data_IF_675426104971
#
_entry.id   IF_675426104971
#
_cell.length_a   1.000
_cell.length_b   1.000
_cell.length_c   1.000
_cell.angle_alpha   90.00
_cell.angle_beta   90.00
_cell.angle_gamma   90.00
#
_symmetry.space_group_name_H-M   'P 1'
#
loop_
_entity.id
_entity.type
_entity.pdbx_description
1 polymer ?
#
# COMPACT_ATOMS: atom_id res chain seq x y z
N UNK A 1 12.24 19.10 0.58
CA UNK A 1 11.86 18.03 1.04
C UNK A 1 12.89 18.02 2.39
N UNK A 2 12.41 17.51 3.70
CA UNK A 2 13.09 17.13 4.80
C UNK A 2 13.55 16.34 5.73
N UNK A 3 14.53 15.90 6.01
CA UNK A 3 14.92 14.52 6.60
C UNK A 3 14.79 14.83 8.03
N UNK A 4 13.73 14.19 9.01
CA UNK A 4 13.32 15.03 10.54
C UNK A 4 13.74 13.54 11.40
N UNK A 5 14.53 13.58 12.52
CA UNK A 5 15.13 12.70 13.16
C UNK A 5 14.34 12.85 14.51
N UNK A 6 13.18 12.12 14.95
CA UNK A 6 12.66 12.42 16.55
C UNK A 6 13.08 11.11 17.70
N UNK A 7 12.92 11.74 18.78
CA UNK A 7 13.54 10.83 20.30
C UNK A 7 12.01 10.46 20.42
N UNK A 8 11.12 9.24 20.52
CA UNK A 8 10.12 8.71 20.53
C UNK A 8 9.92 8.75 22.22
N UNK A 9 10.80 8.67 22.94
CA UNK A 9 10.57 9.02 24.36
C UNK A 9 10.49 10.10 24.75
N UNK A 10 10.86 10.94 24.30
CA UNK A 10 10.84 12.54 24.61
C UNK A 10 9.28 13.06 23.79
N UNK A 11 8.31 12.08 23.26
CA UNK A 11 7.56 12.59 22.59
C UNK A 11 6.93 13.59 23.63
N UNK A 12 6.10 14.68 22.48
CA UNK A 12 5.40 15.90 23.21
C UNK A 12 6.03 16.99 24.26
N UNK A 13 7.54 16.39 24.83
CA UNK A 13 8.42 17.07 25.68
C UNK A 13 9.37 17.75 24.40
N UNK A 14 10.51 18.53 25.41
CA UNK A 14 11.60 18.94 24.92
C UNK A 14 12.80 17.91 24.49
N UNK A 15 13.13 18.46 23.66
CA UNK A 15 14.35 17.07 23.26
C UNK A 15 13.61 15.60 22.27
N UNK A 16 12.51 16.00 21.70
CA UNK A 16 11.69 15.50 20.84
C UNK A 16 11.76 15.60 19.37
N UNK A 17 12.37 16.84 18.65
CA UNK A 17 12.85 16.80 17.71
C UNK A 17 14.26 16.60 18.19
N UNK A 18 15.15 16.05 17.61
CA UNK A 18 16.69 15.69 17.38
C UNK A 18 17.58 16.45 16.60
N UNK A 19 16.65 16.23 15.23
CA UNK A 19 17.43 16.89 13.98
C UNK A 19 16.56 17.41 13.28
N UNK A 20 16.76 18.41 11.81
CA UNK A 20 16.02 18.55 10.92
C UNK A 20 16.92 18.78 9.66
N UNK A 21 17.00 17.95 8.80
CA UNK A 21 17.93 18.39 7.63
C UNK A 21 17.49 18.44 6.16
N UNK A 22 17.84 19.38 6.00
CA UNK A 22 17.23 19.71 4.32
C UNK A 22 17.95 18.78 3.21
N UNK A 23 17.23 18.09 2.44
CA UNK A 23 17.30 16.82 1.52
C UNK A 23 17.16 15.46 2.38
N UNK A 24 17.74 14.60 1.21
CA UNK A 24 17.42 13.15 1.82
C UNK A 24 18.53 12.42 1.30
N UNK A 25 19.14 12.96 0.51
CA UNK A 25 20.67 12.23 0.31
C UNK A 25 21.82 11.76 1.76
N UNK A 26 22.11 10.50 1.72
CA UNK A 26 22.70 9.79 2.71
C UNK A 26 23.64 10.71 3.22
N UNK A 27 24.95 11.33 2.15
CA UNK A 27 25.81 11.90 2.68
C UNK A 27 25.53 13.15 3.84
N UNK A 28 24.77 14.17 2.84
CA UNK A 28 23.95 15.21 3.55
C UNK A 28 23.80 14.87 5.04
N UNK A 29 22.59 14.12 5.05
CA UNK A 29 22.11 13.59 6.49
C UNK A 29 23.29 13.21 7.52
N UNK A 30 23.59 12.21 6.87
CA UNK A 30 25.08 11.62 7.51
C UNK A 30 26.08 12.83 7.89
N UNK A 31 26.14 13.28 7.42
CA UNK A 31 27.37 14.51 7.90
C UNK A 31 27.24 15.45 8.84
N UNK A 32 25.54 16.00 8.63
CA UNK A 32 24.75 16.82 10.24
C UNK A 32 24.33 15.66 11.28
N UNK A 33 24.07 14.71 11.20
CA UNK A 33 23.65 13.69 12.10
C UNK A 33 24.60 12.97 13.15
N UNK A 34 26.00 13.00 12.49
CA UNK A 34 27.61 12.73 13.10
C UNK A 34 27.97 14.28 14.09
N UNK A 35 27.56 14.92 13.65
CA UNK A 35 27.89 16.40 14.53
C UNK A 35 27.01 16.05 16.02
N UNK A 36 26.18 15.26 16.05
CA UNK A 36 25.83 14.62 17.97
C UNK A 36 27.23 13.79 18.21
N UNK A 37 27.15 13.88 19.48
CA UNK A 37 28.35 13.20 19.92
C UNK A 37 28.28 11.62 19.82
N UNK A 38 29.73 11.40 19.69
CA UNK A 38 29.65 9.89 19.54
C UNK A 38 29.16 9.06 20.63
N UNK A 39 29.17 9.38 21.66
CA UNK A 39 28.98 8.53 23.10
C UNK A 39 27.11 8.74 23.10
N UNK A 40 26.49 9.81 22.45
CA UNK A 40 25.28 9.38 22.29
C UNK A 40 24.62 9.01 21.25
N UNK A 41 25.43 8.88 19.97
CA UNK A 41 25.22 8.14 18.43
C UNK A 41 24.82 6.47 19.02
N UNK A 42 26.06 5.98 19.64
CA UNK A 42 25.85 4.57 20.23
C UNK A 42 25.29 4.15 21.17
N UNK A 43 24.62 5.00 21.99
CA UNK A 43 23.23 4.71 22.84
C UNK A 43 22.54 4.42 22.54
N UNK A 44 22.07 4.64 21.38
CA UNK A 44 20.74 4.58 20.52
C UNK A 44 20.86 3.13 20.11
N UNK A 45 19.41 2.72 20.98
CA UNK A 45 18.84 1.10 20.33
C UNK A 45 18.55 0.53 19.55
N UNK A 46 17.44 1.54 19.07
CA UNK A 46 16.60 1.28 18.19
C UNK A 46 16.46 2.03 17.15
N UNK A 47 16.09 2.01 16.06
CA UNK A 47 16.11 3.23 15.24
C UNK A 47 14.71 2.74 13.62
N UNK A 48 13.50 3.28 13.99
CA UNK A 48 12.67 3.26 12.84
C UNK A 48 12.79 3.83 11.46
N UNK A 49 12.74 3.70 10.79
CA UNK A 49 12.30 3.89 9.18
C UNK A 49 11.24 3.70 8.61
N UNK A 50 11.01 4.36 7.17
CA UNK A 50 10.38 3.68 6.01
C UNK A 50 11.68 2.50 5.37
N UNK A 51 10.87 2.45 4.34
CA UNK A 51 11.56 1.26 3.27
C UNK A 51 12.76 2.26 2.40
N UNK A 52 13.32 3.59 2.59
CA UNK A 52 13.99 3.91 1.73
C UNK A 52 15.55 3.21 2.39
N UNK A 53 16.30 2.71 1.10
CA UNK A 53 17.12 2.13 0.86
C UNK A 53 18.69 3.64 1.65
N UNK A 54 18.36 4.67 1.24
CA UNK A 54 19.21 6.04 1.36
C UNK A 54 19.05 6.16 3.46
N UNK A 55 18.05 5.97 4.11
CA UNK A 55 17.62 6.09 5.32
C UNK A 55 18.83 5.12 5.62
N UNK A 56 18.12 3.70 5.68
CA UNK A 56 18.76 2.36 6.31
C UNK A 56 20.00 2.17 6.36
N UNK A 57 20.89 3.23 5.16
CA UNK A 57 22.19 3.23 4.77
C UNK A 57 22.83 4.39 5.85
N UNK A 58 21.66 5.59 6.14
CA UNK A 58 22.46 6.68 6.58
C UNK A 58 22.58 6.62 8.80
N UNK A 59 21.50 5.25 9.05
CA UNK A 59 21.24 5.12 10.42
C UNK A 59 22.70 4.03 10.57
N UNK A 60 22.56 3.35 9.39
CA UNK A 60 23.75 2.00 9.81
C UNK A 60 25.01 3.15 9.70
N UNK A 61 25.51 4.27 9.41
CA UNK A 61 26.66 5.11 8.89
C UNK A 61 26.64 5.79 10.45
N UNK A 62 25.27 6.17 10.85
CA UNK A 62 25.58 7.35 12.07
C UNK A 62 24.79 6.45 13.35
N UNK A 63 23.96 5.16 13.12
CA UNK A 63 24.02 4.64 14.46
C UNK A 63 24.42 3.36 14.78
N UNK A 64 25.73 2.51 14.24
CA UNK A 64 25.98 1.64 14.15
C UNK A 64 25.65 0.88 14.97
N UNK A 65 25.40 0.62 16.38
CA UNK A 65 25.00 -0.27 17.62
C UNK A 65 23.81 -0.02 17.27
N UNK A 66 22.32 0.78 16.82
CA UNK A 66 21.17 0.81 16.86
C UNK A 66 20.37 -0.45 16.02
N UNK A 67 19.59 -1.16 16.46
CA UNK A 67 18.58 -2.16 15.63
C UNK A 67 17.81 -1.47 14.75
N UNK A 68 18.12 -1.39 13.75
CA UNK A 68 17.30 -0.84 12.60
C UNK A 68 15.40 -1.49 12.36
N UNK A 69 14.46 -0.86 12.62
CA UNK A 69 13.26 -1.65 12.05
C UNK A 69 12.48 -0.46 10.68
N UNK A 70 12.17 -1.45 9.96
CA UNK A 70 10.90 -0.68 8.96
C UNK A 70 9.42 -0.74 9.56
N UNK A 71 8.88 0.60 9.05
CA UNK A 71 8.02 0.69 9.59
C UNK A 71 6.51 0.16 9.13
N UNK A 72 5.95 -1.10 9.82
CA UNK A 72 5.17 -1.38 9.31
C UNK A 72 3.72 -1.08 8.55
N UNK A 73 3.37 0.28 8.43
CA UNK A 73 2.76 1.06 8.13
C UNK A 73 3.48 0.87 6.37
N UNK A 74 4.51 1.18 6.28
CA UNK A 74 4.98 1.46 4.70
C UNK A 74 5.16 0.25 4.32
N UNK A 75 5.28 -1.05 5.09
CA UNK A 75 5.37 -2.59 4.18
C UNK A 75 3.93 -2.72 3.72
N UNK A 76 2.93 -2.70 4.82
CA UNK A 76 1.48 -2.60 4.49
C UNK A 76 1.19 -1.60 3.56
N UNK A 77 1.60 -0.54 3.24
CA UNK A 77 1.38 0.71 2.02
C UNK A 77 1.56 -0.23 0.69
N UNK A 78 2.70 -0.68 0.77
CA UNK A 78 3.00 -1.26 -0.63
C UNK A 78 2.56 -2.34 -1.23
N UNK A 79 1.83 -3.24 -0.18
CA UNK A 79 0.68 -4.16 -0.47
C UNK A 79 -0.30 -3.72 -1.24
N UNK A 80 -0.76 -2.98 -0.30
CA UNK A 80 -2.46 -2.21 -0.59
C UNK A 80 -2.26 -1.49 -2.01
N UNK A 81 -0.94 -0.78 -2.27
CA UNK A 81 -0.54 0.06 -3.88
C UNK A 81 -0.58 -0.78 -4.56
N UNK A 82 0.13 -2.57 -4.63
CA UNK A 82 0.12 -3.73 -5.43
C UNK A 82 -1.46 -4.06 -5.44
N UNK A 83 -2.35 -3.95 -4.86
CA UNK A 83 -3.71 -4.10 -4.78
C UNK A 83 -4.58 -3.11 -5.70
N UNK A 84 -4.02 -2.01 -5.12
CA UNK A 84 -4.66 -0.67 -6.32
C UNK A 84 -4.24 -0.71 -7.94
N UNK A 85 -2.92 -1.42 -8.03
CA UNK A 85 -2.10 -1.08 -9.21
C UNK A 85 -3.32 -2.66 -10.43
N UNK A 86 -3.64 -3.37 -9.72
CA UNK A 86 -4.21 -4.85 -10.37
C UNK A 86 -5.98 -4.38 -10.42
N UNK A 87 -6.25 -3.35 -9.40
CA UNK A 87 -7.69 -2.85 -9.35
C UNK A 87 -7.56 -1.66 -11.20
N UNK A 88 -6.65 -1.36 -10.86
CA UNK A 88 -6.63 -0.07 -11.99
C UNK A 88 -6.22 -1.09 -13.54
N UNK A 89 -5.51 -1.93 -13.66
CA UNK A 89 -5.61 -2.91 -14.84
C UNK A 89 -6.85 -3.55 -14.54
N UNK A 90 -8.24 -3.71 -14.40
CA UNK A 90 -8.97 -4.44 -13.95
C UNK A 90 -9.54 -3.11 -15.17
N UNK A 91 -9.63 -1.92 -14.31
CA UNK A 91 -10.52 -0.93 -14.55
C UNK A 91 -10.15 -0.14 -16.26
N UNK A 92 -9.11 -0.18 -16.40
CA UNK A 92 -8.94 -0.25 -18.01
C UNK A 92 -9.50 -0.96 -18.63
N UNK A 93 -9.13 -2.67 -18.37
CA UNK A 93 -10.11 -3.60 -19.14
C UNK A 93 -11.72 -3.72 -19.23
N UNK A 94 -12.41 -2.79 -18.40
CA UNK A 94 -13.82 -2.46 -18.51
C UNK A 94 -13.85 -1.19 -19.25
N UNK A 95 -13.12 -0.47 -18.90
CA UNK A 95 -13.12 0.78 -19.95
C UNK A 95 -13.28 0.73 -21.29
N UNK A 96 -12.16 0.09 -21.61
CA UNK A 96 -12.16 -0.58 -23.43
C UNK A 96 -13.23 -1.32 -23.59
N UNK A 97 -13.53 -2.38 -22.89
CA UNK A 97 -15.09 -3.33 -23.26
C UNK A 97 -15.78 -2.13 -23.41
N UNK A 98 -16.39 -1.03 -22.41
CA UNK A 98 -17.57 -0.29 -22.44
C UNK A 98 -17.07 0.38 -24.16
N UNK A 99 -15.97 1.07 -24.03
CA UNK A 99 -15.66 1.83 -25.11
C UNK A 99 -15.84 1.34 -26.53
N UNK A 100 -15.80 -0.16 -26.20
CA UNK A 100 -15.81 -1.14 -28.00
C UNK A 100 -17.31 -1.09 -27.86
N UNK A 101 -17.90 -1.83 -26.70
CA UNK A 101 -19.64 -1.83 -27.04
C UNK A 101 -20.39 -0.72 -27.29
N UNK A 102 -19.40 1.02 -27.09
CA UNK A 102 -20.47 2.02 -27.39
C UNK A 102 -19.80 2.25 -28.97
N UNK A 103 -18.32 1.64 -29.32
CA UNK A 103 -18.55 1.57 -30.64
C UNK A 103 -18.99 1.51 -31.96
N UNK A 104 -19.27 -0.27 -31.50
CA UNK A 104 -20.31 -1.28 -32.08
C UNK A 104 -21.66 -0.84 -32.08
N UNK A 105 -22.10 -0.61 -31.36
CA UNK A 105 -23.44 0.28 -31.17
C UNK A 105 -23.81 1.45 -32.47
N UNK A 106 -22.84 2.20 -32.05
CA UNK A 106 -22.61 3.62 -33.01
C UNK A 106 -22.39 2.76 -34.57
N UNK A 107 -22.26 1.77 -35.07
CA UNK A 107 -21.87 1.54 -36.20
C UNK A 107 -23.09 0.41 -36.85
N UNK A 108 -24.14 0.09 -35.55
CA UNK A 108 -25.02 -0.54 -35.76
C UNK A 108 -25.64 0.22 -36.45
N UNK A 109 -25.83 1.38 -35.43
CA UNK A 109 -27.08 2.72 -36.10
C UNK A 109 -26.74 3.13 -37.36
N UNK A 110 -25.05 3.56 -37.72
CA UNK A 110 -25.01 3.95 -38.85
C UNK A 110 -25.27 3.23 -39.77
N UNK A 111 -25.15 1.55 -39.86
CA UNK A 111 -25.63 0.67 -40.95
C UNK A 111 -26.82 0.46 -41.41
N UNK A 112 -27.88 1.11 -40.45
CA UNK A 112 -29.14 0.92 -40.31
C UNK A 112 -29.93 1.43 -41.51
N UNK A 113 -30.60 0.71 -42.67
CA UNK A 113 -30.94 0.99 -43.60
C UNK A 113 -32.29 1.88 -43.67
N UNK A 114 -33.08 2.07 -42.84
CA UNK A 114 -34.73 2.75 -42.33
C UNK A 114 -34.44 4.04 -41.05
N UNK A 115 -35.15 4.44 -41.09
CA UNK A 115 -35.38 5.50 -39.82
C UNK A 115 -36.23 4.58 -38.78
N UNK A 116 -36.85 3.43 -39.13
CA UNK A 116 -37.61 2.72 -38.04
C UNK A 116 -36.67 1.48 -37.22
N UNK A 117 -35.52 1.43 -38.47
CA UNK A 117 -34.41 0.66 -37.91
C UNK A 117 -33.59 1.37 -36.90
N UNK A 118 -32.96 2.45 -37.24
CA UNK A 118 -32.31 3.39 -36.34
C UNK A 118 -32.91 4.07 -34.80
N UNK A 119 -34.50 3.68 -34.81
CA UNK A 119 -35.45 3.90 -33.28
C UNK A 119 -35.83 2.80 -33.19
N UNK A 120 -35.37 1.03 -33.56
CA UNK A 120 -35.30 0.28 -32.77
C UNK A 120 -34.14 0.26 -31.85
N UNK A 121 -33.02 0.19 -32.49
CA UNK A 121 -31.78 0.50 -32.14
C UNK A 121 -31.41 1.13 -30.92
N UNK A 122 -32.09 2.62 -30.94
CA UNK A 122 -32.42 3.41 -29.75
C UNK A 122 -31.04 4.36 -29.04
N UNK A 123 -30.90 4.32 -27.83
CA UNK A 123 -29.67 5.02 -27.46
C UNK A 123 -28.69 3.77 -26.60
N UNK A 124 -27.87 3.97 -27.09
CA UNK A 124 -26.73 3.38 -26.20
C UNK A 124 -26.98 3.33 -24.43
N UNK A 125 -27.13 2.83 -23.72
CA UNK A 125 -27.48 2.24 -22.29
C UNK A 125 -26.67 1.21 -21.98
N UNK A 126 -25.74 1.59 -20.82
CA UNK A 126 -24.97 0.56 -20.23
C UNK A 126 -25.32 -0.28 -19.54
N UNK A 127 -25.04 -1.54 -19.03
CA UNK A 127 -25.24 -2.56 -18.70
C UNK A 127 -25.33 -1.99 -16.75
N UNK A 128 -25.99 -1.96 -15.97
CA UNK A 128 -25.91 -2.07 -14.70
C UNK A 128 -26.25 -3.23 -13.55
N UNK A 129 -25.51 -2.95 -12.83
CA UNK A 129 -25.56 -4.52 -11.53
C UNK A 129 -26.49 -3.96 -11.33
N UNK A 130 -26.51 -5.08 -10.02
CA UNK A 130 -27.82 -5.16 -9.00
C UNK A 130 -27.89 -4.13 -8.14
N UNK A 131 -26.89 -3.40 -7.94
CA UNK A 131 -26.75 -2.16 -7.05
C UNK A 131 -27.19 -0.89 -8.05
N UNK A 132 -27.59 -1.21 -9.48
CA UNK A 132 -27.76 0.00 -10.24
C UNK A 132 -26.59 1.33 -10.81
N UNK A 133 -24.96 0.23 -10.50
CA UNK A 133 -23.96 0.85 -10.78
C UNK A 133 -23.47 0.52 -12.17
N UNK A 134 -23.23 0.91 -12.98
CA UNK A 134 -22.12 0.34 -14.00
C UNK A 134 -21.13 -0.32 -13.75
N UNK A 135 -20.15 -1.36 -14.13
CA UNK A 135 -19.00 -2.04 -14.04
C UNK A 135 -18.38 -1.15 -13.61
N UNK A 136 -17.74 -0.09 -14.97
CA UNK A 136 -16.87 0.85 -14.56
C UNK A 136 -17.08 1.87 -14.15
N UNK A 137 -18.32 2.08 -12.90
CA UNK A 137 -18.34 2.80 -11.60
C UNK A 137 -17.76 2.07 -10.54
N UNK A 138 -18.28 0.63 -10.14
CA UNK A 138 -18.01 -0.35 -9.72
C UNK A 138 -15.94 -0.07 -9.39
N UNK A 139 -15.80 -0.63 -10.55
CA UNK A 139 -14.13 -0.88 -10.13
C UNK A 139 -14.01 1.08 -9.99
N UNK A 140 -14.42 2.04 -10.42
CA UNK A 140 -13.33 2.88 -9.86
C UNK A 140 -13.33 3.57 -8.73
N UNK A 141 -14.88 3.04 -8.41
CA UNK A 141 -15.44 3.49 -6.81
C UNK A 141 -14.90 2.76 -5.83
N UNK A 142 -14.23 1.64 -6.01
CA UNK A 142 -13.59 0.58 -5.02
C UNK A 142 -12.16 0.99 -4.54
N UNK A 143 -11.30 1.88 -4.39
CA UNK A 143 -10.53 1.95 -4.56
C UNK A 143 -10.34 2.21 -2.99
N UNK A 144 -11.28 2.98 -2.07
CA UNK A 144 -11.41 2.94 -0.73
C UNK A 144 -12.24 1.32 -0.11
N UNK A 145 -12.15 0.83 -0.71
CA UNK A 145 -12.70 -0.59 -0.34
C UNK A 145 -11.54 -1.42 -0.19
N UNK A 146 -10.95 -1.39 -1.45
CA UNK A 146 -10.14 -2.79 -0.88
C UNK A 146 -8.59 -1.60 -0.41
N UNK A 147 -8.74 -0.84 0.10
CA UNK A 147 -7.58 0.00 0.88
C UNK A 147 -8.24 -0.31 2.32
N UNK A 148 -9.26 -0.62 2.85
CA UNK A 148 -9.45 -0.96 3.82
C UNK A 148 -9.87 -2.35 4.23
N UNK A 149 -9.69 -2.49 5.62
CA UNK A 149 -10.18 -3.66 6.57
C UNK A 149 -11.90 -4.12 6.39
N UNK A 150 -12.08 -5.55 5.71
CA UNK A 150 -13.88 -5.42 5.09
C UNK A 150 -14.75 -5.32 6.68
N UNK A 151 -13.74 -5.50 8.20
CA UNK A 151 -14.64 -5.37 8.81
C UNK A 151 -15.10 -3.40 9.46
N UNK A 152 -14.62 -3.07 8.92
CA UNK A 152 -14.99 -1.75 8.32
C UNK A 152 -15.51 -0.90 7.33
N UNK A 153 -15.69 -2.08 6.71
CA UNK A 153 -17.07 -1.78 5.54
C UNK A 153 -18.34 -1.06 6.07
N UNK A 154 -18.61 -0.01 5.73
CA UNK A 154 -20.53 0.01 5.15
C UNK A 154 -21.49 -0.82 4.18
N UNK A 155 -22.61 -1.07 4.65
CA UNK A 155 -23.55 -2.05 3.66
C UNK A 155 -22.97 -1.61 2.87
N UNK A 156 -23.30 -0.06 2.19
CA UNK A 156 -22.78 -0.30 0.63
C UNK A 156 -21.98 -0.67 -0.14
N UNK A 157 -20.57 -0.38 0.59
CA UNK A 157 -19.30 -1.19 0.33
C UNK A 157 -19.05 -2.19 0.30
N UNK A 158 -20.32 -3.18 1.00
CA UNK A 158 -20.18 -4.82 1.23
C UNK A 158 -21.18 -5.11 0.24
N UNK A 159 -22.09 -4.54 -0.38
CA UNK A 159 -22.57 -4.75 -1.99
C UNK A 159 -21.56 -4.37 -2.91
N UNK A 160 -21.35 -3.16 -3.00
CA UNK A 160 -20.23 -3.02 -3.86
C UNK A 160 -19.09 -3.90 -4.06
N UNK A 161 -18.29 -4.68 -3.09
CA UNK A 161 -17.15 -5.67 -2.78
C UNK A 161 -17.67 -6.87 -3.49
N UNK A 162 -19.30 -7.40 -3.02
CA UNK A 162 -19.63 -8.62 -3.48
C UNK A 162 -19.63 -8.65 -5.03
N UNK A 163 -20.09 -7.58 -5.75
CA UNK A 163 -20.14 -7.61 -7.11
C UNK A 163 -18.59 -7.16 -7.55
N UNK A 164 -17.89 -6.73 -7.20
CA UNK A 164 -16.01 -6.51 -7.39
C UNK A 164 -15.73 -7.94 -7.54
N UNK A 165 -15.73 -8.61 -6.65
CA UNK A 165 -15.26 -9.80 -6.23
C UNK A 165 -15.63 -10.58 -7.03
N UNK A 166 -17.31 -11.09 -7.55
CA UNK A 166 -17.73 -12.04 -8.17
C UNK A 166 -17.21 -11.70 -9.37
N UNK A 167 -16.91 -10.58 -9.80
CA UNK A 167 -16.64 -10.17 -11.24
C UNK A 167 -14.64 -10.47 -11.86
N UNK A 168 -14.16 -10.11 -10.64
CA UNK A 168 -12.75 -10.09 -10.22
C UNK A 168 -12.37 -10.86 -9.07
N UNK A 169 -12.24 -12.42 -9.47
CA UNK A 169 -11.91 -13.24 -8.63
C UNK A 169 -10.70 -12.93 -8.32
N UNK A 170 -9.80 -12.83 -9.09
CA UNK A 170 -8.08 -12.05 -8.47
C UNK A 170 -7.95 -11.00 -7.91
N UNK A 171 -8.87 -10.67 -8.01
CA UNK A 171 -8.59 -8.79 -7.15
C UNK A 171 -9.33 -9.74 -5.73
N UNK A 172 -10.06 -10.37 -5.70
CA UNK A 172 -10.30 -10.54 -4.10
C UNK A 172 -8.90 -11.42 -3.07
N UNK A 173 -8.58 -12.30 -4.19
CA UNK A 173 -7.38 -13.28 -4.05
C UNK A 173 -5.94 -12.41 -3.55
N UNK A 174 -5.64 -11.14 -4.34
CA UNK A 174 -4.69 -10.28 -4.05
C UNK A 174 -4.92 -9.27 -2.76
N UNK A 175 -6.77 -8.61 -2.30
CA UNK A 175 -7.06 -8.41 -1.48
C UNK A 175 -7.00 -9.10 0.20
N UNK A 176 -7.18 -10.41 -0.38
CA UNK A 176 -6.95 -11.26 0.80
C UNK A 176 -5.96 -11.47 1.11
N UNK A 177 -4.54 -11.59 -0.01
CA UNK A 177 -3.15 -11.81 0.72
C UNK A 177 -2.77 -10.52 1.79
N UNK A 178 -3.58 -8.99 1.14
CA UNK A 178 -3.17 -7.73 1.77
C UNK A 178 -4.11 -7.88 3.77
N UNK A 179 -4.89 -8.61 3.20
CA UNK A 179 -5.91 -8.35 4.54
C UNK A 179 -4.60 -9.41 5.66
N UNK A 180 -4.52 -10.91 5.03
CA UNK A 180 -3.38 -11.39 5.78
C UNK A 180 -2.39 -10.78 6.08
N UNK A 181 -1.36 -9.91 5.96
CA UNK A 181 -0.53 -8.96 5.69
C UNK A 181 -0.93 -8.42 7.40
N UNK A 182 -2.29 -7.65 7.04
CA UNK A 182 -2.49 -6.77 8.23
C UNK A 182 -2.46 -7.25 9.49
N UNK A 183 -3.72 -8.75 8.99
CA UNK A 183 -3.60 -9.58 10.52
C UNK A 183 -2.20 -10.23 11.05
N UNK A 184 -1.37 -10.72 10.25
CA UNK A 184 0.21 -10.71 10.72
C UNK A 184 0.90 -9.55 11.32
N UNK A 185 0.50 -8.46 10.80
CA UNK A 185 0.86 -7.18 11.68
C UNK A 185 0.31 -7.08 13.25
N UNK A 186 -0.86 -6.84 12.91
CA UNK A 186 -1.70 -7.09 14.32
C UNK A 186 -1.67 -7.78 15.36
N UNK A 187 -1.56 -9.09 15.30
CA UNK A 187 -1.12 -10.18 16.26
C UNK A 187 0.20 -9.95 16.61
N UNK A 188 -0.11 -9.63 18.18
CA UNK A 188 0.46 -9.72 19.37
C UNK A 188 1.62 -11.37 19.05
N UNK A 189 2.51 -11.71 18.09
CA UNK A 189 3.21 -12.72 18.25
C UNK A 189 4.73 -12.65 18.37
N UNK A 190 5.32 -13.68 19.15
CA UNK A 190 6.46 -13.59 19.00
C UNK A 190 7.68 -13.39 17.59
N UNK A 191 8.59 -13.31 17.71
CA UNK A 191 9.52 -12.76 16.16
C UNK A 191 9.42 -13.82 15.57
N UNK A 192 9.86 -15.01 15.94
CA UNK A 192 9.89 -16.50 15.26
C UNK A 192 8.46 -17.00 14.99
N UNK A 193 7.91 -16.66 15.17
CA UNK A 193 6.21 -17.43 14.95
C UNK A 193 5.90 -16.11 13.77
N UNK A 194 6.42 -14.67 13.98
CA UNK A 194 5.88 -14.28 13.09
C UNK A 194 6.87 -14.00 11.94
N UNK A 195 7.96 -14.44 11.72
CA UNK A 195 9.05 -15.27 10.80
C UNK A 195 8.04 -16.31 9.77
N UNK A 196 7.58 -17.12 10.69
CA UNK A 196 7.17 -18.23 9.65
C UNK A 196 5.89 -18.03 9.20
N UNK A 197 4.93 -16.91 9.79
CA UNK A 197 4.23 -16.58 9.14
C UNK A 197 3.98 -15.67 8.11
N UNK A 198 4.76 -14.79 8.12
CA UNK A 198 5.72 -13.70 6.84
C UNK A 198 6.32 -14.97 5.60
N UNK A 199 6.61 -16.01 6.39
CA UNK A 199 7.31 -16.95 5.11
C UNK A 199 6.24 -17.73 4.40
N UNK A 200 5.56 -18.22 5.31
CA UNK A 200 4.22 -18.84 4.49
C UNK A 200 3.38 -17.39 3.60
N UNK A 201 2.95 -16.61 4.14
CA UNK A 201 2.61 -15.13 3.16
C UNK A 201 3.60 -15.27 2.01
N UNK A 202 4.46 -14.97 2.49
CA UNK A 202 5.21 -14.32 1.11
C UNK A 202 4.85 -15.45 -0.18
N UNK A 203 5.16 -16.92 0.18
CA UNK A 203 5.03 -18.14 -0.44
C UNK A 203 3.87 -18.27 -1.51
N UNK A 204 2.49 -17.48 -0.74
CA UNK A 204 1.50 -17.43 -1.09
C UNK A 204 1.38 -16.00 -1.96
N UNK A 205 2.01 -14.83 -1.94
CA UNK A 205 1.99 -13.88 -2.97
C UNK A 205 2.88 -14.62 -4.11
N UNK A 206 4.17 -15.22 -3.92
CA UNK A 206 4.57 -15.55 -5.22
C UNK A 206 4.09 -16.54 -5.86
N UNK A 207 3.10 -17.54 -5.11
CA UNK A 207 2.31 -17.93 -6.16
C UNK A 207 1.15 -17.36 -6.23
N UNK A 208 1.01 -16.16 -6.28
CA UNK A 208 -0.11 -15.72 -6.93
C UNK A 208 -0.04 -14.94 -8.16
N UNK A 209 1.80 -14.83 -8.20
CA UNK A 209 2.53 -14.56 -9.87
C UNK A 209 1.84 -13.50 -10.50
N UNK A 210 1.37 -12.03 -9.87
CA UNK A 210 0.96 -10.84 -10.91
C UNK A 210 2.28 -10.32 -10.51
N UNK A 211 3.03 -9.13 -11.71
CA UNK A 211 3.42 -8.36 -11.53
C UNK A 211 3.54 -7.53 -10.99
N UNK A 212 2.11 -6.58 -10.62
CA UNK A 212 2.31 -5.28 -9.48
C UNK A 212 2.79 -6.69 -7.71
N UNK A 213 2.83 -7.33 -7.85
CA UNK A 213 3.35 -7.49 -6.29
C UNK A 213 4.83 -8.03 -6.90
N UNK A 214 5.55 -8.02 -7.29
CA UNK A 214 6.94 -8.51 -7.54
C UNK A 214 7.59 -7.25 -7.15
N UNK A 215 7.58 -6.24 -6.84
CA UNK A 215 7.94 -5.20 -5.90
C UNK A 215 7.57 -5.98 -4.19
N UNK A 216 6.52 -5.90 -4.16
CA UNK A 216 6.48 -6.65 -2.89
C UNK A 216 7.51 -7.24 -2.48
N UNK A 217 7.72 -8.89 -2.52
CA UNK A 217 8.46 -9.52 -2.95
C UNK A 217 9.80 -9.29 -3.09
N UNK A 218 10.30 -8.37 -3.61
CA UNK A 218 11.65 -7.64 -3.81
C UNK A 218 11.85 -7.38 -2.53
N UNK A 219 11.11 -6.26 -1.94
CA UNK A 219 11.10 -5.32 -0.68
C UNK A 219 11.35 -6.40 0.58
N UNK A 220 10.29 -8.17 0.60
CA UNK A 220 10.67 -8.56 2.14
C UNK A 220 11.73 -9.69 1.49
N UNK A 221 12.21 -9.61 0.12
CA UNK A 221 13.65 -10.11 -0.01
C UNK A 221 14.73 -9.24 0.52
N UNK A 222 14.60 -8.30 0.24
CA UNK A 222 15.35 -7.27 1.40
C UNK A 222 15.93 -6.85 2.27
N UNK A 223 14.89 -6.97 2.40
CA UNK A 223 14.41 -6.42 3.81
C UNK A 223 13.59 -6.79 5.07
N UNK A 224 13.73 -8.05 4.89
CA UNK A 224 13.52 -9.83 5.96
C UNK A 224 13.53 -9.20 7.30
N UNK A 225 15.17 -9.39 7.49
CA UNK A 225 15.43 -8.66 9.01
C UNK A 225 15.09 -7.59 9.65
N UNK A 226 14.95 -6.71 8.82
CA UNK A 226 14.58 -5.46 9.70
C UNK A 226 12.89 -4.92 9.51
N UNK A 227 12.46 -5.93 8.94
CA UNK A 227 10.70 -5.73 8.75
C UNK A 227 10.32 -7.36 9.99
N UNK A 228 11.21 -8.22 10.42
CA UNK A 228 11.06 -8.95 11.44
C UNK A 228 11.21 -8.23 12.81
N UNK A 229 12.26 -7.05 12.85
CA UNK A 229 12.18 -6.81 13.90
C UNK A 229 11.35 -5.90 14.33
N UNK A 230 10.38 -5.44 13.67
CA UNK A 230 9.64 -4.87 14.05
C UNK A 230 8.66 -5.58 15.54
N UNK A 231 8.90 -6.89 15.32
CA UNK A 231 7.85 -7.43 15.72
C UNK A 231 8.02 -7.93 17.87
N UNK A 232 9.62 -7.72 17.81
CA UNK A 232 9.87 -7.71 18.94
C UNK A 232 9.53 -6.28 20.03
N UNK A 233 9.74 -5.37 19.31
CA UNK A 233 9.29 -3.90 20.18
C UNK A 233 8.31 -3.23 19.41
N UNK A 234 7.60 -3.27 18.58
CA UNK A 234 6.17 -2.79 17.49
C UNK A 234 6.72 -1.69 17.58
N UNK A 235 7.41 -0.72 17.41
CA UNK A 235 7.92 0.60 16.94
C UNK A 235 7.32 0.55 15.89
N UNK A 236 7.03 2.34 15.55
CA UNK A 236 6.14 2.48 14.35
C UNK A 236 6.70 4.22 14.36
N UNK A 237 6.93 4.59 12.81
CA UNK A 237 7.29 6.26 12.92
C UNK A 237 6.27 7.04 12.78
N UNK A 238 5.00 6.57 13.44
CA UNK A 238 3.69 7.52 13.87
C UNK A 238 3.96 9.11 14.76
N UNK A 239 5.26 8.94 15.10
CA UNK A 239 5.16 10.52 15.35
C UNK A 239 6.45 10.96 15.41
N UNK A 240 7.45 10.87 13.96
CA UNK A 240 7.40 11.44 12.92
C UNK A 240 6.83 12.05 11.86
N UNK A 241 5.60 11.07 11.55
CA UNK A 241 4.55 11.52 10.70
C UNK A 241 3.60 12.46 11.00
N UNK A 242 3.49 12.48 12.11
CA UNK A 242 2.50 13.31 13.02
C UNK A 242 2.95 15.12 12.90
N UNK A 243 4.40 14.57 13.15
CA UNK A 243 5.28 15.81 13.29
C UNK A 243 5.01 16.47 11.67
N UNK A 244 5.60 16.11 10.69
CA UNK A 244 5.73 16.27 9.10
C UNK A 244 4.43 17.03 9.05
N UNK A 245 3.11 16.62 9.37
CA UNK A 245 1.51 17.16 8.89
C UNK A 245 2.01 18.17 9.67
N UNK A 246 2.74 18.55 10.74
CA UNK A 246 2.41 20.00 11.03
C UNK A 246 3.01 21.06 10.58
N UNK A 247 3.99 20.92 9.91
CA UNK A 247 4.93 21.80 9.12
C UNK A 247 4.21 21.96 7.82
#
# INVERSE_FOLDING_TARGET
>A
VYTILTNKAAKGRKGALVAMVRGVATDAVSGILRRLPHRKRLSVKTVTTDLSSAMMLTVRKVFPAAKLINDRFHVQQLMSEAVDQLRIRYRWKVLDAENQAIREHRQKKKEAKSKAERERIGKWEPERMENGETLPQIVSRSKHIILKHWSKWNEQQKTRAAILFDKFPKLLEGYSLSMKLTDIFNKKSAPDEARLNLARWYNEVEKFDYMEFNKVLDTFSNHSTTIINYFEERLTNASAESFNAKI
#
